data_IF_595847410295
#
_entry.id   IF_595847410295
#
_cell.length_a   1.000
_cell.length_b   1.000
_cell.length_c   1.000
_cell.angle_alpha   90.00
_cell.angle_beta   90.00
_cell.angle_gamma   90.00
#
_symmetry.space_group_name_H-M   'P 1'
#
loop_
_entity.id
_entity.type
_entity.pdbx_description
1 polymer ?
#
# COMPACT_ATOMS: atom_id res chain seq x y z
N UNK A 1 -11.26 39.74 -58.69
CA UNK A 1 -10.64 39.29 -57.47
C UNK A 1 -9.02 38.58 -57.30
N UNK A 2 -8.75 39.49 -56.13
CA UNK A 2 -7.33 38.99 -55.68
C UNK A 2 -7.08 37.58 -55.18
N UNK A 3 -5.98 37.38 -55.24
CA UNK A 3 -4.73 37.73 -55.61
C UNK A 3 -3.31 36.11 -55.67
N UNK A 4 -2.54 36.77 -56.21
CA UNK A 4 -0.89 36.18 -56.73
C UNK A 4 -0.49 35.21 -55.41
N UNK A 5 0.04 34.60 -55.43
CA UNK A 5 1.00 33.74 -56.59
C UNK A 5 1.87 32.96 -55.61
N UNK A 6 3.00 31.95 -56.52
CA UNK A 6 4.36 31.75 -56.28
C UNK A 6 4.71 30.59 -55.49
N UNK A 7 5.44 30.11 -55.32
CA UNK A 7 5.98 28.27 -55.70
C UNK A 7 7.79 27.98 -55.08
N UNK A 8 7.92 26.90 -56.05
CA UNK A 8 8.76 25.98 -55.83
C UNK A 8 9.29 25.96 -54.66
N UNK A 9 10.04 24.63 -54.96
CA UNK A 9 10.09 23.12 -55.24
C UNK A 9 9.03 22.40 -53.89
N UNK A 10 9.93 20.86 -53.86
CA UNK A 10 11.36 20.35 -53.85
C UNK A 10 11.47 18.94 -53.40
N UNK A 11 12.29 18.32 -52.82
CA UNK A 11 12.92 17.12 -53.19
C UNK A 11 12.91 16.22 -51.19
N UNK A 12 12.91 15.09 -50.85
CA UNK A 12 13.28 14.16 -51.12
C UNK A 12 13.99 13.21 -50.15
N UNK A 13 14.52 12.04 -49.26
CA UNK A 13 13.62 11.07 -50.16
C UNK A 13 14.02 9.49 -48.91
N UNK A 14 13.55 8.57 -49.91
CA UNK A 14 13.23 7.09 -49.61
C UNK A 14 13.45 7.08 -47.50
N UNK A 15 12.17 6.06 -47.45
CA UNK A 15 12.78 4.86 -46.42
C UNK A 15 12.94 3.65 -46.36
N UNK A 16 14.34 3.48 -46.57
CA UNK A 16 14.10 1.83 -46.94
C UNK A 16 14.55 1.10 -45.49
N UNK A 17 14.75 -0.30 -45.81
CA UNK A 17 14.71 -1.54 -44.66
C UNK A 17 15.38 -1.46 -43.72
N UNK A 18 15.07 -1.72 -42.53
CA UNK A 18 14.21 -2.59 -41.92
C UNK A 18 14.74 -3.85 -41.45
N UNK A 19 14.96 -3.78 -39.81
CA UNK A 19 15.54 -5.29 -39.24
C UNK A 19 14.64 -5.40 -38.09
N UNK A 20 14.24 -6.53 -38.20
CA UNK A 20 13.54 -7.23 -36.58
C UNK A 20 14.64 -8.39 -36.01
N UNK A 21 14.98 -7.80 -35.00
CA UNK A 21 15.47 -8.47 -33.83
C UNK A 21 15.41 -8.33 -32.92
N UNK A 22 14.57 -10.01 -32.28
CA UNK A 22 14.28 -10.25 -30.91
C UNK A 22 15.79 -9.80 -29.94
N UNK A 23 15.48 -9.13 -29.47
CA UNK A 23 16.92 -9.67 -28.19
C UNK A 23 15.81 -10.45 -26.79
N UNK A 24 16.26 -11.47 -26.25
CA UNK A 24 16.11 -12.04 -24.95
C UNK A 24 17.23 -11.93 -23.92
N UNK A 25 16.77 -10.92 -23.40
CA UNK A 25 18.11 -10.72 -21.97
C UNK A 25 17.44 -11.46 -20.96
N UNK A 26 18.46 -11.82 -19.86
CA UNK A 26 17.88 -13.02 -19.32
C UNK A 26 17.78 -11.69 -17.78
N UNK A 27 16.66 -12.47 -17.19
CA UNK A 27 16.49 -12.03 -15.65
C UNK A 27 17.68 -12.82 -14.92
N UNK A 28 18.68 -11.77 -14.67
CA UNK A 28 19.51 -11.99 -13.70
C UNK A 28 19.33 -11.55 -12.68
N UNK A 29 18.64 -12.09 -11.29
CA UNK A 29 18.42 -11.33 -10.31
C UNK A 29 19.74 -11.79 -9.05
N UNK A 30 20.55 -10.87 -9.49
CA UNK A 30 21.06 -9.97 -7.94
C UNK A 30 21.78 -9.04 -7.84
N UNK A 31 21.50 -7.81 -7.59
CA UNK A 31 21.86 -6.76 -6.79
C UNK A 31 21.46 -6.64 -5.42
N UNK A 32 22.68 -6.05 -4.48
CA UNK A 32 21.74 -6.11 -3.05
C UNK A 32 21.43 -4.51 -2.85
N UNK A 33 20.47 -4.68 -1.70
CA UNK A 33 19.94 -2.94 -1.15
C UNK A 33 21.62 -2.27 -0.99
N UNK A 34 21.36 -1.11 -1.90
CA UNK A 34 22.27 0.08 -1.53
C UNK A 34 21.72 0.75 -0.48
N UNK A 35 22.06 1.13 0.48
CA UNK A 35 21.51 1.91 1.87
C UNK A 35 22.39 2.95 1.01
N UNK A 36 22.05 4.23 1.94
CA UNK A 36 21.80 5.43 1.95
C UNK A 36 23.28 5.97 2.25
N UNK A 37 24.76 5.47 1.87
CA UNK A 37 26.40 5.85 2.44
C UNK A 37 26.98 5.54 1.67
N UNK A 38 26.67 6.10 0.34
CA UNK A 38 27.22 6.14 -0.66
C UNK A 38 27.25 8.44 -1.29
N UNK A 39 28.46 9.27 -0.71
CA UNK A 39 28.78 10.46 -1.14
C UNK A 39 29.91 10.44 -2.09
N UNK A 40 29.98 11.25 -3.22
CA UNK A 40 30.52 11.35 -4.21
C UNK A 40 32.22 11.80 -3.37
N UNK A 41 33.19 11.11 -3.64
CA UNK A 41 34.89 11.57 -3.24
C UNK A 41 35.16 12.81 -3.63
N UNK A 42 34.80 14.07 -3.67
CA UNK A 42 35.64 15.24 -4.02
C UNK A 42 36.60 14.84 -3.44
N UNK A 43 37.93 15.02 -4.48
CA UNK A 43 39.49 15.15 -4.65
C UNK A 43 39.91 15.76 -3.88
N UNK A 44 40.59 16.18 -2.82
CA UNK A 44 41.52 17.11 -2.68
C UNK A 44 42.48 16.65 -1.86
N UNK A 45 43.72 17.99 -2.28
CA UNK A 45 44.84 17.03 -1.80
C UNK A 45 45.19 17.30 -0.12
N UNK A 46 46.36 16.05 0.10
CA UNK A 46 46.29 16.30 1.57
C UNK A 46 47.63 17.06 2.15
N UNK A 47 47.89 17.84 2.91
CA UNK A 47 48.51 19.29 3.73
C UNK A 47 48.14 18.92 5.43
N UNK A 48 48.71 18.52 6.07
CA UNK A 48 48.85 17.73 7.43
C UNK A 48 48.76 19.27 8.14
N UNK A 49 47.84 19.20 9.20
CA UNK A 49 47.11 20.16 10.21
C UNK A 49 46.46 19.15 11.61
N UNK A 50 47.35 19.04 12.46
CA UNK A 50 46.55 19.51 13.96
C UNK A 50 45.82 18.77 13.94
N UNK A 51 45.30 17.54 15.08
CA UNK A 51 44.35 17.41 15.95
C UNK A 51 44.41 18.72 16.96
N UNK A 52 42.97 19.54 16.93
CA UNK A 52 42.51 19.79 18.31
C UNK A 52 41.37 20.96 17.94
N UNK A 53 39.80 20.06 18.08
CA UNK A 53 38.83 20.45 17.68
C UNK A 53 37.62 19.80 18.60
N UNK A 54 37.75 20.65 19.50
CA UNK A 54 36.46 19.46 20.46
C UNK A 54 34.93 19.33 19.73
N UNK A 55 34.31 17.68 20.32
CA UNK A 55 33.27 17.85 20.22
C UNK A 55 32.06 18.67 20.06
N UNK A 56 32.23 19.55 20.16
CA UNK A 56 30.92 20.91 20.73
C UNK A 56 30.68 21.56 19.18
N UNK A 57 31.64 22.03 18.76
CA UNK A 57 31.59 22.77 17.36
C UNK A 57 31.06 22.18 16.15
N UNK A 58 30.86 20.70 16.19
CA UNK A 58 30.85 20.34 15.23
C UNK A 58 28.92 19.85 14.97
N UNK A 59 28.42 20.41 15.81
CA UNK A 59 27.23 21.49 16.35
C UNK A 59 26.41 21.89 15.48
N UNK A 60 27.12 22.45 15.01
CA UNK A 60 27.18 24.44 14.44
C UNK A 60 27.03 24.30 12.96
N UNK A 61 27.45 23.22 12.13
CA UNK A 61 27.36 22.85 10.95
C UNK A 61 26.43 22.17 10.20
N UNK A 62 25.47 21.30 11.08
CA UNK A 62 24.68 20.85 10.49
C UNK A 62 23.10 22.12 10.19
N UNK A 63 22.85 22.14 9.12
CA UNK A 63 21.49 22.90 8.77
C UNK A 63 20.38 22.79 9.56
N UNK A 64 19.87 23.37 10.37
CA UNK A 64 18.81 23.13 11.39
C UNK A 64 18.00 22.89 11.13
N UNK A 65 17.01 21.26 10.69
CA UNK A 65 15.94 20.92 10.43
C UNK A 65 15.00 21.81 10.70
N UNK A 66 13.99 22.22 9.60
CA UNK A 66 13.23 23.00 9.22
C UNK A 66 12.16 22.40 9.80
N UNK A 67 12.22 22.21 11.39
CA UNK A 67 10.96 22.01 12.18
C UNK A 67 9.91 23.35 12.23
N UNK A 68 9.17 23.51 11.05
CA UNK A 68 8.38 24.32 11.11
C UNK A 68 7.04 24.11 12.85
N UNK A 69 7.15 24.82 13.32
CA UNK A 69 6.18 24.36 15.19
C UNK A 69 4.45 24.10 14.51
N UNK A 70 4.51 22.71 14.89
CA UNK A 70 2.99 22.15 15.15
C UNK A 70 2.04 23.27 15.66
N UNK A 71 1.06 23.85 15.03
CA UNK A 71 0.00 24.16 15.53
C UNK A 71 -0.19 23.79 16.80
N UNK A 72 0.29 24.28 17.73
CA UNK A 72 -0.54 23.38 19.05
C UNK A 72 -1.84 23.73 19.47
N UNK A 73 -2.39 22.77 19.17
CA UNK A 73 -3.50 21.95 19.38
C UNK A 73 -4.16 22.02 20.67
N UNK A 74 -5.18 22.83 21.28
CA UNK A 74 -5.06 23.02 23.08
C UNK A 74 -5.53 21.75 23.64
N UNK A 75 -4.84 21.91 24.24
CA UNK A 75 -4.88 20.73 25.72
C UNK A 75 -6.40 20.55 26.16
N UNK A 76 -7.44 19.80 26.00
CA UNK A 76 -8.39 19.34 26.94
C UNK A 76 -8.39 17.84 27.25
N UNK A 77 -8.49 18.38 28.88
CA UNK A 77 -8.92 17.24 29.36
C UNK A 77 -9.91 16.48 29.26
N UNK A 78 -10.64 16.56 29.07
CA UNK A 78 -12.20 15.92 28.80
C UNK A 78 -12.00 15.28 27.01
N UNK A 79 -12.34 14.21 27.16
CA UNK A 79 -11.54 12.96 25.61
C UNK A 79 -12.67 12.69 24.80
N UNK A 80 -12.81 13.79 24.18
CA UNK A 80 -13.45 13.78 22.94
C UNK A 80 -12.67 14.55 21.49
N UNK A 81 -11.31 14.43 21.13
CA UNK A 81 -10.72 14.77 20.16
C UNK A 81 -11.86 14.74 19.26
N UNK A 82 -12.42 15.45 18.04
CA UNK A 82 -13.48 14.99 16.89
C UNK A 82 -13.03 14.29 15.96
N UNK A 83 -13.71 13.35 15.27
CA UNK A 83 -13.44 12.89 14.01
C UNK A 83 -12.36 13.78 12.66
N UNK A 84 -11.44 13.65 12.06
CA UNK A 84 -10.82 15.26 11.64
C UNK A 84 -10.81 14.22 10.16
N UNK A 85 -11.64 15.01 9.11
CA UNK A 85 -11.80 14.82 8.00
C UNK A 85 -10.39 15.15 6.91
N UNK A 86 -9.89 14.17 5.60
CA UNK A 86 -8.81 14.63 4.87
C UNK A 86 -9.57 14.02 3.67
N UNK A 87 -9.41 15.38 2.42
CA UNK A 87 -10.63 15.03 1.18
C UNK A 87 -12.29 14.47 1.68
N UNK A 88 -12.81 13.41 1.35
CA UNK A 88 -13.12 11.88 1.69
C UNK A 88 -12.89 11.38 2.39
N UNK A 89 -12.12 11.12 3.14
CA UNK A 89 -11.84 10.22 4.27
C UNK A 89 -11.86 10.28 5.57
N UNK A 90 -12.02 9.66 6.85
CA UNK A 90 -12.35 10.22 8.13
C UNK A 90 -11.22 9.20 8.60
N UNK A 91 -10.71 10.19 10.04
CA UNK A 91 -10.20 9.62 11.29
C UNK A 91 -10.53 9.76 12.43
N UNK A 92 -10.92 8.61 13.00
CA UNK A 92 -11.73 8.15 13.80
C UNK A 92 -11.08 8.42 15.69
N UNK A 93 -10.12 8.15 15.34
CA UNK A 93 -9.15 7.97 16.21
C UNK A 93 -7.87 8.93 16.04
N UNK A 94 -7.55 10.53 16.08
CA UNK A 94 -6.54 11.30 15.79
C UNK A 94 -5.35 11.04 16.34
N UNK A 95 -5.45 10.36 18.01
CA UNK A 95 -4.46 10.20 18.77
C UNK A 95 -3.46 9.15 18.62
N UNK A 96 -4.39 7.49 18.23
CA UNK A 96 -3.92 6.46 17.33
C UNK A 96 -3.33 6.83 16.28
N UNK A 97 -4.09 7.34 14.79
CA UNK A 97 -3.43 7.29 13.68
C UNK A 97 -2.53 8.17 14.05
N UNK A 98 -2.04 9.47 14.22
CA UNK A 98 -0.71 10.53 14.30
C UNK A 98 0.32 9.54 14.61
N UNK A 99 -0.13 8.62 16.15
CA UNK A 99 1.02 7.97 16.85
C UNK A 99 1.31 6.55 16.11
N UNK A 100 0.65 5.86 15.31
CA UNK A 100 0.89 4.73 14.69
C UNK A 100 0.42 4.95 13.12
N UNK A 101 -0.01 5.50 12.28
CA UNK A 101 -1.01 5.30 11.32
C UNK A 101 -2.39 4.35 10.88
N UNK A 102 -2.91 3.97 12.21
CA UNK A 102 -4.08 3.71 12.17
C UNK A 102 -5.28 4.53 12.95
N UNK A 103 -6.01 3.70 12.16
CA UNK A 103 -7.64 4.58 12.91
C UNK A 103 -8.15 5.87 11.49
N UNK A 104 -7.58 4.96 10.43
CA UNK A 104 -8.21 5.97 9.47
C UNK A 104 -9.18 5.25 8.32
N UNK A 105 -10.46 5.95 7.91
CA UNK A 105 -10.86 5.25 6.95
C UNK A 105 -11.85 6.20 5.65
N UNK A 106 -11.73 5.55 4.67
CA UNK A 106 -12.46 6.17 3.40
C UNK A 106 -13.45 6.10 3.36
N UNK A 107 -14.53 6.48 1.99
CA UNK A 107 -15.80 7.16 2.02
C UNK A 107 -16.41 6.09 1.32
N UNK A 108 -15.82 4.55 1.55
CA UNK A 108 -16.63 3.00 1.47
C UNK A 108 -16.67 2.52 2.76
N UNK A 109 -16.85 3.34 4.04
CA UNK A 109 -16.30 2.82 5.27
C UNK A 109 -17.65 1.27 5.32
N UNK A 110 -18.48 0.75 4.74
CA UNK A 110 -19.82 -0.65 4.40
C UNK A 110 -18.32 -1.26 3.76
N UNK A 111 -17.26 -1.62 3.27
CA UNK A 111 -16.95 -2.49 2.77
C UNK A 111 -16.15 -3.83 3.79
N UNK A 112 -15.01 -3.10 4.76
CA UNK A 112 -14.77 -3.64 5.44
C UNK A 112 -15.68 -4.83 6.29
N UNK A 113 -17.00 -4.15 7.12
CA UNK A 113 -17.88 -4.38 8.12
C UNK A 113 -18.86 -5.81 6.97
N UNK A 114 -18.76 -5.81 5.32
CA UNK A 114 -19.41 -6.48 4.35
C UNK A 114 -18.88 -7.49 4.28
N UNK A 115 -17.06 -7.44 3.83
CA UNK A 115 -16.53 -8.71 3.98
C UNK A 115 -15.51 -9.15 5.49
N UNK A 116 -15.93 -8.63 6.22
CA UNK A 116 -16.12 -9.55 8.04
C UNK A 116 -17.25 -10.28 7.84
N UNK A 117 -18.50 -9.87 7.70
CA UNK A 117 -19.74 -10.69 7.33
C UNK A 117 -19.34 -11.50 6.74
N UNK A 118 -19.13 -11.53 5.25
CA UNK A 118 -18.80 -12.84 5.05
C UNK A 118 -17.77 -13.44 5.62
N UNK A 119 -16.60 -13.39 5.88
CA UNK A 119 -15.42 -14.01 7.05
C UNK A 119 -16.29 -14.53 7.86
N UNK A 120 -17.18 -14.01 8.70
CA UNK A 120 -18.26 -14.55 10.01
C UNK A 120 -19.09 -16.19 9.23
N UNK A 121 -19.27 -15.53 8.61
CA UNK A 121 -21.09 -16.13 8.22
C UNK A 121 -20.26 -17.70 7.43
N UNK A 122 -19.24 -17.24 6.93
CA UNK A 122 -18.82 -18.64 6.05
C UNK A 122 -18.24 -19.80 7.37
N UNK A 123 -17.43 -19.08 8.14
CA UNK A 123 -16.57 -19.82 9.51
C UNK A 123 -17.84 -20.42 10.23
N UNK A 124 -19.36 -19.56 10.47
CA UNK A 124 -20.32 -20.32 11.48
C UNK A 124 -20.91 -21.37 10.36
N UNK A 125 -20.63 -21.12 8.79
CA UNK A 125 -21.41 -22.74 8.46
C UNK A 125 -20.34 -23.51 8.30
N UNK A 126 -18.99 -23.16 8.21
CA UNK A 126 -17.78 -24.20 8.35
C UNK A 126 -17.90 -25.04 9.99
N UNK A 127 -17.77 -23.98 10.43
CA UNK A 127 -17.94 -24.73 12.22
C UNK A 127 -19.17 -24.99 12.79
N UNK A 128 -20.24 -25.25 12.25
CA UNK A 128 -21.72 -25.87 12.44
C UNK A 128 -21.79 -27.00 11.47
N UNK A 129 -20.91 -27.87 10.22
CA UNK A 129 -20.57 -28.27 9.66
C UNK A 129 -20.01 -29.65 9.74
N UNK A 130 -18.90 -29.25 10.97
CA UNK A 130 -17.88 -29.86 11.42
C UNK A 130 -17.90 -30.41 12.90
N UNK A 131 -18.62 -29.48 13.34
CA UNK A 131 -18.70 -29.12 15.34
C UNK A 131 -18.31 -30.86 15.57
N UNK A 132 -19.44 -31.79 15.18
CA UNK A 132 -20.12 -32.60 16.30
C UNK A 132 -18.80 -33.89 15.65
N UNK A 133 -18.59 -34.13 14.50
CA UNK A 133 -17.57 -35.40 13.33
C UNK A 133 -16.17 -34.81 13.92
N UNK A 134 -16.48 -33.55 13.72
CA UNK A 134 -14.09 -33.21 13.38
C UNK A 134 -14.02 -31.62 14.37
N UNK A 135 -14.32 -31.77 15.26
CA UNK A 135 -14.24 -29.87 16.31
C UNK A 135 -12.72 -29.55 16.72
N UNK A 136 -11.38 -30.35 16.07
CA UNK A 136 -10.42 -29.31 15.54
C UNK A 136 -10.39 -29.14 14.16
N UNK A 137 -11.51 -29.57 13.39
CA UNK A 137 -11.43 -29.02 12.04
C UNK A 137 -12.26 -27.43 12.29
N UNK A 138 -13.41 -27.24 13.52
CA UNK A 138 -13.99 -26.09 13.55
C UNK A 138 -12.84 -25.29 14.39
N UNK A 139 -12.35 -25.74 15.28
CA UNK A 139 -11.21 -24.89 15.76
C UNK A 139 -10.06 -24.10 14.76
N UNK A 140 -9.60 -25.00 13.91
CA UNK A 140 -8.75 -24.39 12.68
C UNK A 140 -9.47 -23.37 12.02
N UNK A 141 -10.74 -23.78 11.63
CA UNK A 141 -11.24 -22.22 10.68
C UNK A 141 -11.94 -21.30 11.48
N UNK A 142 -11.66 -21.35 13.16
CA UNK A 142 -11.77 -19.91 14.21
C UNK A 142 -10.45 -19.05 13.68
N UNK A 143 -9.64 -20.40 14.35
CA UNK A 143 -8.27 -19.58 13.81
C UNK A 143 -7.72 -18.75 12.55
N UNK A 144 -8.35 -19.75 11.78
CA UNK A 144 -8.36 -18.86 10.21
C UNK A 144 -9.11 -17.34 10.02
N UNK A 145 -10.22 -17.76 10.73
CA UNK A 145 -11.44 -16.43 10.52
C UNK A 145 -10.91 -15.30 11.62
N UNK A 146 -10.02 -15.82 12.50
CA UNK A 146 -9.89 -14.58 13.53
C UNK A 146 -8.32 -13.60 12.64
N UNK A 147 -7.46 -14.99 12.40
CA UNK A 147 -6.29 -14.02 11.48
C UNK A 147 -6.91 -13.22 9.87
N UNK A 148 -7.95 -14.04 9.66
CA UNK A 148 -8.08 -13.19 8.27
C UNK A 148 -8.82 -11.34 8.35
N UNK A 149 -9.34 -11.57 10.24
CA UNK A 149 -10.06 -10.55 10.07
C UNK A 149 -9.27 -9.86 11.16
N UNK A 150 -8.28 -10.14 11.48
CA UNK A 150 -6.73 -9.22 11.65
C UNK A 150 -6.19 -8.64 10.72
N UNK A 151 -6.11 -9.57 9.95
CA UNK A 151 -5.64 -8.45 8.26
C UNK A 151 -6.48 -7.58 7.45
N UNK A 152 -7.66 -7.98 7.82
CA UNK A 152 -8.61 -7.15 7.24
C UNK A 152 -8.29 -5.71 8.16
N UNK A 153 -8.47 -6.03 9.47
CA UNK A 153 -8.35 -4.36 10.28
C UNK A 153 -6.98 -4.09 9.87
N UNK A 154 -6.32 -4.68 9.50
CA UNK A 154 -4.78 -3.71 9.35
C UNK A 154 -4.59 -3.74 8.00
N UNK A 155 -4.99 -3.99 7.12
CA UNK A 155 -5.67 -3.42 5.20
C UNK A 155 -6.39 -1.94 5.54
N UNK A 156 -7.62 -2.40 5.81
CA UNK A 156 -8.62 -1.94 5.71
C UNK A 156 -8.66 -0.20 6.65
N UNK A 157 -7.80 -0.19 7.77
CA UNK A 157 -8.12 0.82 9.08
C UNK A 157 -6.69 1.66 9.26
N UNK A 158 -5.08 0.86 8.07
CA UNK A 158 -3.96 1.32 7.88
C UNK A 158 -3.82 3.00 6.99
N UNK A 159 -3.11 3.84 7.58
CA UNK A 159 -2.45 4.70 6.38
C UNK A 159 -2.30 4.53 5.04
N UNK A 160 -2.94 4.71 3.94
CA UNK A 160 -1.91 4.36 2.55
C UNK A 160 -1.42 5.02 1.99
N UNK A 161 -0.83 6.12 2.56
CA UNK A 161 0.17 6.98 1.52
C UNK A 161 0.00 8.29 1.70
N UNK A 162 -0.64 9.06 2.74
CA UNK A 162 -1.11 10.08 2.61
C UNK A 162 -0.49 11.24 2.83
N UNK A 163 -0.55 12.21 1.00
CA UNK A 163 0.48 12.96 1.06
C UNK A 163 0.15 13.85 1.75
N UNK A 164 0.17 14.39 3.09
CA UNK A 164 -0.47 15.63 3.62
C UNK A 164 0.66 16.87 3.74
N UNK A 165 1.45 16.66 3.59
CA UNK A 165 2.97 18.34 3.23
C UNK A 165 2.72 18.63 1.95
N UNK A 166 2.21 19.81 1.69
CA UNK A 166 2.77 21.02 0.59
C UNK A 166 4.43 20.48 0.29
N UNK A 167 4.50 19.91 -0.67
CA UNK A 167 6.14 20.06 -1.29
C UNK A 167 6.43 21.06 -1.86
N UNK A 168 7.31 22.30 -1.99
CA UNK A 168 7.91 22.84 -2.85
C UNK A 168 8.17 22.20 -3.97
N UNK A 169 8.28 23.56 -5.35
CA UNK A 169 9.28 23.41 -6.23
C UNK A 169 10.63 22.67 -6.26
N UNK A 170 10.90 23.47 -5.32
CA UNK A 170 12.57 23.18 -4.72
C UNK A 170 12.90 21.89 -3.89
N UNK A 171 11.90 21.57 -3.32
CA UNK A 171 11.82 20.57 -2.15
C UNK A 171 11.42 18.90 -3.31
N UNK A 172 10.85 19.49 -4.49
CA UNK A 172 10.27 18.51 -5.72
C UNK A 172 11.50 17.69 -6.24
N UNK A 173 11.42 16.49 -5.97
CA UNK A 173 12.93 15.78 -7.14
C UNK A 173 12.18 15.73 -8.36
N UNK A 174 13.01 15.55 -9.43
CA UNK A 174 13.01 15.73 -10.91
C UNK A 174 11.73 14.39 -11.36
N UNK A 175 11.58 13.71 -10.69
CA UNK A 175 10.18 12.54 -11.08
C UNK A 175 8.90 12.72 -10.22
N UNK A 176 9.03 13.75 -10.07
CA UNK A 176 7.88 14.27 -9.03
C UNK A 176 6.80 15.11 -10.12
N UNK A 177 5.49 14.60 -10.16
CA UNK A 177 4.41 15.30 -10.64
C UNK A 177 3.33 16.06 -10.12
N UNK A 178 3.18 17.22 -10.77
CA UNK A 178 2.17 18.19 -10.04
C UNK A 178 0.94 17.25 -10.64
N UNK A 179 0.12 17.56 -9.08
CA UNK A 179 -1.11 17.76 -9.00
C UNK A 179 -2.27 18.46 -9.17
N UNK A 180 -2.89 18.87 -10.01
CA UNK A 180 -3.92 20.54 -9.51
C UNK A 180 -5.48 20.35 -8.92
N UNK A 181 -5.96 19.08 -8.73
CA UNK A 181 -7.03 18.56 -7.95
C UNK A 181 -6.44 18.57 -6.19
N UNK A 182 -4.99 18.81 -5.79
CA UNK A 182 -4.65 18.82 -4.48
C UNK A 182 -3.48 20.12 -4.64
N UNK A 183 -3.24 21.11 -5.85
CA UNK A 183 -2.42 21.80 -5.56
C UNK A 183 -0.78 21.38 -5.11
N UNK A 184 -0.40 20.64 -5.35
CA UNK A 184 0.43 20.11 -4.24
C UNK A 184 1.40 18.84 -5.47
N UNK A 185 2.82 18.77 -5.53
CA UNK A 185 3.29 17.41 -6.06
C UNK A 185 3.39 16.32 -5.20
N UNK A 186 3.36 15.23 -6.54
CA UNK A 186 3.41 14.15 -6.03
C UNK A 186 4.47 13.37 -6.25
N UNK A 187 5.13 12.33 -5.30
CA UNK A 187 6.53 11.78 -5.43
C UNK A 187 6.35 10.37 -6.19
N UNK A 188 7.35 9.64 -6.81
CA UNK A 188 7.61 8.83 -7.54
C UNK A 188 6.27 7.58 -7.23
N UNK A 189 5.66 7.21 -8.56
CA UNK A 189 4.49 6.24 -7.98
C UNK A 189 2.87 6.42 -7.16
N UNK A 190 3.05 7.94 -6.94
CA UNK A 190 2.49 8.63 -6.18
C UNK A 190 1.17 9.49 -7.21
N UNK A 191 -0.11 9.23 -6.93
CA UNK A 191 -1.14 9.56 -7.73
C UNK A 191 -2.19 10.36 -6.79
N UNK A 192 -3.15 10.46 -7.57
CA UNK A 192 -4.73 11.55 -6.83
C UNK A 192 -6.14 10.57 -7.11
N UNK A 193 -6.49 9.94 -5.99
CA UNK A 193 -7.76 9.40 -5.91
C UNK A 193 -9.02 10.16 -5.67
N UNK A 194 -9.46 10.02 -7.10
CA UNK A 194 -11.08 10.96 -7.29
C UNK A 194 -12.06 10.52 -6.06
N UNK A 195 -12.10 9.25 -5.51
CA UNK A 195 -12.79 8.77 -4.94
C UNK A 195 -12.89 9.07 -3.61
N UNK A 196 -11.58 9.63 -3.10
CA UNK A 196 -11.06 9.62 -1.53
C UNK A 196 -10.60 11.33 -1.52
N UNK A 197 -10.51 11.89 -3.16
CA UNK A 197 -10.55 13.19 -3.42
C UNK A 197 -8.81 13.79 -2.24
N UNK A 198 -7.45 12.94 -2.66
CA UNK A 198 -6.37 13.32 -1.86
C UNK A 198 -4.96 12.66 -2.81
N UNK A 199 -4.09 12.90 -2.81
CA UNK A 199 -2.84 12.37 -3.31
C UNK A 199 -2.15 11.13 -2.44
N UNK A 200 -2.02 9.91 -2.83
CA UNK A 200 -1.78 8.77 -2.22
C UNK A 200 -0.35 8.30 -3.10
N UNK A 201 1.02 8.37 -1.93
CA UNK A 201 1.98 8.24 -2.49
C UNK A 201 2.23 6.65 -2.76
N UNK A 202 2.91 5.93 -3.52
CA UNK A 202 3.20 4.76 -4.09
C UNK A 202 1.48 4.24 -4.03
N UNK A 203 0.95 4.92 -5.32
CA UNK A 203 -0.69 4.38 -5.23
C UNK A 203 -1.07 3.33 -6.42
N UNK A 204 -1.91 2.34 -6.01
CA UNK A 204 -2.28 0.78 -6.48
C UNK A 204 -3.30 1.20 -6.84
N UNK A 205 -4.39 1.01 -5.76
CA UNK A 205 -6.07 1.37 -6.31
C UNK A 205 -7.25 2.04 -5.40
N UNK A 206 -7.99 2.17 -5.58
CA UNK A 206 -9.17 2.35 -4.36
C UNK A 206 -9.78 1.14 -4.32
N UNK A 207 -9.83 0.19 -3.42
CA UNK A 207 -10.51 -0.78 -2.66
C UNK A 207 -11.71 -0.35 -2.26
N UNK A 208 -12.80 -0.57 -2.60
CA UNK A 208 -14.28 -0.08 -2.18
C UNK A 208 -14.61 -1.54 -0.99
N UNK A 209 -13.49 -2.49 -1.07
CA UNK A 209 -13.38 -4.01 0.03
C UNK A 209 -12.91 -3.22 0.89
N UNK A 210 -12.01 -2.70 1.13
CA UNK A 210 -11.07 -1.82 2.13
C UNK A 210 -11.69 -0.62 2.73
N UNK A 211 -12.65 -0.50 2.04
CA UNK A 211 -13.36 0.92 2.26
C UNK A 211 -12.43 2.64 2.16
N UNK A 212 -11.26 2.00 1.09
CA UNK A 212 -9.89 2.80 1.42
C UNK A 212 -8.78 2.68 0.16
N UNK A 213 -7.98 3.69 -0.24
CA UNK A 213 -6.87 3.39 -1.26
C UNK A 213 -5.58 2.35 -0.82
N UNK A 214 -5.49 1.39 -1.54
CA UNK A 214 -3.95 0.51 -1.77
C UNK A 214 -2.74 1.16 -1.60
N UNK A 215 -1.89 1.62 -1.09
CA UNK A 215 -0.62 2.33 -1.51
C UNK A 215 0.59 2.12 0.07
N UNK A 216 1.94 2.85 -0.57
CA UNK A 216 2.65 2.50 0.10
C UNK A 216 2.54 2.20 1.55
N UNK A 217 1.70 2.56 2.19
CA UNK A 217 1.44 2.23 3.29
C UNK A 217 1.11 0.95 4.43
N UNK A 218 0.33 0.73 3.06
CA UNK A 218 -0.46 -0.51 3.84
C UNK A 218 -0.92 -1.76 2.24
N UNK A 219 0.02 -1.19 1.49
CA UNK A 219 -0.10 -2.70 0.42
C UNK A 219 0.92 -4.09 1.10
N UNK A 220 1.74 -3.97 1.97
CA UNK A 220 1.89 -5.21 2.63
C UNK A 220 0.71 -5.74 3.33
N UNK A 221 0.28 -5.07 4.40
CA UNK A 221 -1.21 -5.74 4.92
C UNK A 221 -2.43 -5.96 3.79
N UNK A 222 -2.84 -5.35 2.87
CA UNK A 222 -3.62 -5.59 1.83
C UNK A 222 -2.93 -7.14 1.56
N UNK A 223 -1.81 -7.04 1.13
CA UNK A 223 -1.01 -8.75 0.56
C UNK A 223 -1.21 -9.48 1.41
N UNK A 224 -1.17 -9.26 2.88
CA UNK A 224 -1.44 -10.70 4.46
C UNK A 224 -2.30 -10.54 4.90
N UNK A 225 -3.25 -9.90 4.07
CA UNK A 225 -4.98 -10.06 4.19
C UNK A 225 -4.79 -10.90 2.81
N UNK A 226 -4.95 -11.01 1.27
CA UNK A 226 -5.09 -11.82 0.64
C UNK A 226 -4.97 -13.00 0.87
N UNK A 227 -3.16 -13.41 1.14
CA UNK A 227 -2.73 -14.69 1.51
C UNK A 227 -2.99 -15.15 2.86
N UNK A 228 -4.07 -14.57 3.66
CA UNK A 228 -4.43 -15.37 4.73
C UNK A 228 -6.03 -15.76 4.42
N UNK A 229 -6.89 -15.02 3.73
CA UNK A 229 -8.17 -15.65 2.83
C UNK A 229 -8.20 -16.49 1.85
N UNK A 230 -6.83 -16.61 0.74
CA UNK A 230 -6.37 -17.56 0.27
C UNK A 230 -6.05 -18.67 1.07
N UNK A 231 -5.14 -18.64 2.08
CA UNK A 231 -5.06 -20.21 2.82
C UNK A 231 -6.57 -20.40 3.40
N UNK A 232 -6.95 -19.67 4.07
CA UNK A 232 -8.40 -20.23 4.61
C UNK A 232 -9.45 -21.20 3.86
N UNK A 233 -9.70 -20.31 3.16
CA UNK A 233 -10.22 -20.95 1.50
C UNK A 233 -9.85 -22.16 0.66
N UNK A 234 -8.43 -22.15 1.19
CA UNK A 234 -7.90 -23.53 0.42
C UNK A 234 -7.95 -25.02 1.51
N UNK A 235 -8.04 -24.33 2.55
CA UNK A 235 -7.99 -25.38 3.88
C UNK A 235 -9.38 -25.59 3.77
N UNK A 236 -10.58 -24.74 3.87
CA UNK A 236 -12.44 -24.89 3.63
C UNK A 236 -12.24 -25.96 2.57
N UNK A 237 -11.55 -25.55 1.19
CA UNK A 237 -11.88 -26.47 0.14
C UNK A 237 -11.47 -27.86 0.48
N UNK A 238 -10.26 -27.88 0.96
CA UNK A 238 -9.77 -29.17 0.83
C UNK A 238 -10.43 -30.41 2.04
N UNK A 239 -10.87 -29.77 3.62
CA UNK A 239 -11.65 -30.37 4.15
C UNK A 239 -12.89 -30.92 4.19
N UNK A 240 -13.73 -29.78 3.39
CA UNK A 240 -14.87 -29.65 3.34
C UNK A 240 -15.65 -30.59 2.18
N UNK A 241 -14.66 -30.90 0.88
CA UNK A 241 -14.75 -31.07 -0.62
C UNK A 241 -13.92 -32.32 -0.41
N UNK A 242 -12.86 -32.50 -0.12
CA UNK A 242 -11.95 -33.72 -0.18
C UNK A 242 -12.42 -34.85 0.85
N UNK A 243 -11.76 -34.59 2.29
CA UNK A 243 -11.56 -35.42 3.38
C UNK A 243 -13.36 -35.51 3.86
N UNK A 244 -14.75 -34.84 3.56
CA UNK A 244 -15.69 -34.82 3.54
C UNK A 244 -16.09 -35.99 2.67
N UNK A 245 -16.06 -35.69 1.26
CA UNK A 245 -16.38 -37.07 0.47
C UNK A 245 -16.04 -38.10 0.91
N UNK A 246 -14.21 -38.51 1.27
CA UNK A 246 -13.67 -39.66 1.39
C UNK A 246 -14.49 -40.23 2.63
N UNK A 247 -15.02 -39.76 3.36
CA UNK A 247 -15.30 -40.59 4.80
C UNK A 247 -16.76 -41.02 4.17
N UNK A 248 -17.53 -40.46 3.48
CA UNK A 248 -18.97 -40.53 3.25
C UNK A 248 -19.02 -41.49 2.31
N UNK A 249 -17.83 -41.76 1.76
CA UNK A 249 -17.10 -42.97 0.36
C UNK A 249 -17.14 -44.52 1.46
N UNK A 250 -16.64 -44.08 2.55
CA UNK A 250 -15.87 -44.93 3.45
C UNK A 250 -17.09 -45.54 4.14
N UNK A 251 -17.87 -45.22 4.76
CA UNK A 251 -18.82 -45.55 5.23
C UNK A 251 -19.85 -46.40 4.89
N UNK A 252 -20.24 -45.59 3.67
CA UNK A 252 -21.29 -46.44 2.58
C UNK A 252 -20.59 -47.83 2.26
N UNK A 253 -19.07 -48.12 2.24
CA UNK A 253 -18.51 -49.17 2.02
C UNK A 253 -19.10 -50.44 2.86
N UNK A 254 -18.38 -49.78 4.43
CA UNK A 254 -18.71 -50.46 5.35
C UNK A 254 -20.01 -51.22 5.55
N UNK A 255 -21.35 -50.38 5.18
CA UNK A 255 -22.64 -50.58 5.28
C UNK A 255 -22.94 -51.69 4.22
N UNK A 256 -21.93 -51.73 3.14
CA UNK A 256 -22.44 -52.66 1.82
C UNK A 256 -21.91 -54.18 2.28
N UNK A 257 -21.21 -54.26 3.13
CA UNK A 257 -20.21 -55.69 3.94
C UNK A 257 -20.93 -56.30 4.88
N UNK A 258 -21.83 -55.94 5.62
CA UNK A 258 -22.48 -56.11 7.15
C UNK A 258 -23.79 -56.63 7.31
#
# INVERSE_FOLDING_TARGET
MADEGVSVIEKGSEKGQGKTERIIETLEIDEPIRTATDVPTLVTNDEEIGNDLDDDDLKELLPASSHRPEPKKPRCSSCCTPCEKVGRMTIFLPRVYYATGWGIQGPHWFGPPCVLGVIILATIHLVNDTWIERPYTAVICTIFSLVCSYHLFNAAYRDPGLIRAKISGEEAGRDYCWCDFCNNYQPPGGAHCAQCNVCIAGYDHHCVWMGLCIGRNNFRQFIRFNLSWLAYLGYALVWVKVVGAISLSYDHHNDDES
#
